data_IF_056721193057
#
_entry.id   IF_056721193057
#
_cell.length_a   1.000
_cell.length_b   1.000
_cell.length_c   1.000
_cell.angle_alpha   90.00
_cell.angle_beta   90.00
_cell.angle_gamma   90.00
#
_symmetry.space_group_name_H-M   'P 1'
#
loop_
_entity.id
_entity.type
_entity.pdbx_description
1 polymer ?
#
# COMPACT_ATOMS: atom_id res chain seq x y z
N UNK A 1 -0.38 2.76 33.54
CA UNK A 1 -1.24 3.35 32.47
C UNK A 1 -2.53 3.00 32.48
N UNK A 2 -2.15 1.56 31.83
CA UNK A 2 -3.27 0.68 31.57
C UNK A 2 -4.40 -0.05 32.54
N UNK A 3 -3.61 -0.29 33.51
CA UNK A 3 -4.50 -0.78 34.81
C UNK A 3 -5.35 0.16 35.27
N UNK A 4 -4.70 1.60 35.21
CA UNK A 4 -5.50 2.91 35.75
C UNK A 4 -6.20 3.65 35.12
N UNK A 5 -6.21 3.53 33.59
CA UNK A 5 -7.16 4.06 32.93
C UNK A 5 -8.68 3.42 32.65
N UNK A 6 -9.98 4.48 32.53
CA UNK A 6 -11.14 4.03 32.11
C UNK A 6 -10.86 3.96 30.90
N UNK A 7 -10.67 3.73 29.69
CA UNK A 7 -10.52 3.75 28.60
C UNK A 7 -9.18 3.24 27.93
N UNK A 8 -8.83 2.19 27.41
CA UNK A 8 -7.58 1.70 26.35
C UNK A 8 -8.25 1.87 24.93
N UNK A 9 -7.21 2.62 24.47
CA UNK A 9 -7.56 2.65 22.62
C UNK A 9 -6.15 2.20 22.07
N UNK A 10 -6.67 1.62 21.25
CA UNK A 10 -5.68 1.72 19.74
C UNK A 10 -6.09 2.19 18.40
N UNK A 11 -4.97 1.70 17.47
CA UNK A 11 -5.47 2.80 16.25
C UNK A 11 -6.09 1.84 15.48
N UNK A 12 -7.09 0.35 15.40
CA UNK A 12 -7.74 -0.07 14.84
C UNK A 12 -8.55 -1.18 15.57
N UNK A 13 -9.81 -1.38 14.99
CA UNK A 13 -10.58 -2.67 15.67
C UNK A 13 -9.92 -4.06 15.25
N UNK A 14 -9.41 -4.46 14.32
CA UNK A 14 -9.10 -5.31 14.27
C UNK A 14 -7.60 -5.39 14.82
N UNK A 15 -6.90 -3.83 15.08
CA UNK A 15 -5.42 -4.76 15.98
C UNK A 15 -5.46 -4.50 17.49
N UNK A 16 -6.88 -3.89 17.66
CA UNK A 16 -7.21 -4.17 19.29
C UNK A 16 -7.55 -5.99 19.56
N UNK A 17 -7.88 -6.42 18.70
CA UNK A 17 -7.90 -8.32 18.91
C UNK A 17 -6.58 -9.02 18.51
N UNK A 18 -5.74 -8.68 17.83
CA UNK A 18 -4.49 -8.82 17.43
C UNK A 18 -3.66 -8.84 18.65
N UNK A 19 -3.53 -7.64 19.08
CA UNK A 19 -2.70 -7.22 20.70
C UNK A 19 -3.07 -7.77 21.71
N UNK A 20 -3.95 -8.83 21.41
CA UNK A 20 -4.25 -9.69 22.76
C UNK A 20 -3.90 -11.40 22.49
N UNK A 21 -3.55 -11.59 21.64
CA UNK A 21 -2.10 -12.70 20.72
C UNK A 21 -0.66 -11.94 21.26
N UNK A 22 -0.20 -13.02 21.79
CA UNK A 22 1.40 -12.82 22.27
C UNK A 22 2.13 -12.39 20.86
N UNK A 23 1.85 -12.80 19.99
CA UNK A 23 2.72 -12.13 18.63
C UNK A 23 2.68 -11.07 18.58
N UNK A 24 1.40 -10.30 18.58
CA UNK A 24 1.34 -9.04 18.44
C UNK A 24 1.62 -7.92 19.79
N UNK A 25 1.57 -8.38 20.78
CA UNK A 25 1.37 -7.35 22.20
C UNK A 25 2.66 -7.30 22.42
N UNK A 26 3.57 -7.51 22.14
CA UNK A 26 5.22 -7.44 22.90
C UNK A 26 5.00 -7.42 24.11
N UNK A 27 4.67 -8.76 24.62
CA UNK A 27 4.37 -8.96 25.77
C UNK A 27 3.05 -8.00 26.62
N UNK A 28 2.80 -7.92 26.69
CA UNK A 28 1.41 -7.09 27.23
C UNK A 28 0.24 -7.69 27.13
N UNK A 29 -0.14 -9.30 26.17
CA UNK A 29 -1.19 -10.02 26.09
C UNK A 29 -1.81 -10.38 27.45
N UNK A 30 -1.55 -10.87 28.52
CA UNK A 30 -1.94 -11.14 29.61
C UNK A 30 -2.65 -9.67 30.62
N UNK A 31 -1.66 -9.17 30.23
CA UNK A 31 -2.64 -7.59 31.01
C UNK A 31 -3.56 -7.21 30.12
N UNK A 32 -3.61 -6.84 28.64
CA UNK A 32 -4.20 -6.63 27.59
C UNK A 32 -5.84 -7.33 27.77
N UNK A 33 -5.70 -8.76 28.02
CA UNK A 33 -6.46 -9.76 28.38
C UNK A 33 -7.55 -9.64 29.16
N UNK A 34 -6.88 -9.18 30.49
CA UNK A 34 -7.42 -8.91 31.79
C UNK A 34 -8.39 -7.88 31.38
N UNK A 35 -8.06 -6.51 30.95
CA UNK A 35 -8.26 -5.25 30.90
C UNK A 35 -9.02 -4.96 29.54
N UNK A 36 -9.52 -6.24 28.70
CA UNK A 36 -10.18 -6.56 27.31
C UNK A 36 -11.88 -5.39 27.39
N UNK A 37 -12.23 -5.28 28.17
CA UNK A 37 -13.92 -4.34 28.82
C UNK A 37 -13.84 -3.43 28.28
N UNK A 38 -12.05 -2.97 28.37
CA UNK A 38 -12.10 -1.13 28.41
C UNK A 38 -11.34 -1.08 26.91
N UNK A 39 -10.65 -2.22 26.52
CA UNK A 39 -9.60 -1.72 25.24
C UNK A 39 -11.06 -1.55 23.76
N UNK A 40 -10.42 -0.66 23.15
CA UNK A 40 -11.30 -0.28 21.89
C UNK A 40 -10.38 -0.08 20.40
N UNK A 41 -10.43 0.12 19.42
CA UNK A 41 -9.87 0.31 18.67
C UNK A 41 -10.29 1.21 18.09
N UNK A 42 -9.98 2.66 17.20
CA UNK A 42 -10.69 3.70 16.75
C UNK A 42 -9.27 3.86 15.72
N UNK A 43 -9.92 3.74 13.98
CA UNK A 43 -8.93 3.63 13.13
C UNK A 43 -8.93 4.99 12.52
N UNK A 44 -7.76 5.26 12.78
CA UNK A 44 -7.04 7.09 11.91
C UNK A 44 -7.82 7.33 10.71
N UNK A 45 -7.44 8.41 10.77
CA UNK A 45 -8.44 9.29 9.54
C UNK A 45 -6.69 9.60 8.67
N UNK A 46 -6.80 10.38 7.66
CA UNK A 46 -6.19 11.26 6.78
C UNK A 46 -6.25 12.69 6.45
N UNK A 47 -5.34 13.55 6.90
CA UNK A 47 -5.54 14.89 6.32
C UNK A 47 -5.82 14.90 5.12
N UNK A 48 -7.45 15.46 4.78
CA UNK A 48 -7.81 15.23 3.66
C UNK A 48 -7.52 16.92 3.07
N UNK A 49 -7.28 17.70 3.63
CA UNK A 49 -6.61 19.20 2.70
C UNK A 49 -5.07 18.60 2.38
N UNK A 50 -4.06 18.48 3.22
CA UNK A 50 -3.04 17.77 2.70
C UNK A 50 -2.90 16.62 1.61
N UNK A 51 -3.52 15.67 1.00
CA UNK A 51 -3.76 14.44 0.76
C UNK A 51 -5.01 14.84 -0.08
N UNK A 52 -4.76 15.75 -1.04
CA UNK A 52 -6.11 15.92 -2.08
C UNK A 52 -5.36 15.87 -3.54
N UNK A 53 -5.80 15.52 -4.38
CA UNK A 53 -5.05 15.74 -5.82
C UNK A 53 -5.52 16.80 -6.11
N UNK A 54 -6.73 17.37 -6.09
CA UNK A 54 -7.14 18.49 -6.39
C UNK A 54 -6.57 19.82 -6.48
N UNK A 55 -5.45 19.98 -5.30
CA UNK A 55 -4.51 20.49 -4.69
C UNK A 55 -3.44 20.60 -4.78
N UNK A 56 -3.16 19.37 -4.51
CA UNK A 56 -1.42 18.72 -4.24
C UNK A 56 -0.31 19.72 -5.28
N UNK A 57 0.16 20.44 -5.09
CA UNK A 57 1.22 21.16 -5.72
C UNK A 57 2.56 20.51 -6.02
N UNK A 58 2.37 19.07 -5.84
CA UNK A 58 3.88 18.46 -5.69
C UNK A 58 3.59 17.10 -6.98
N UNK A 59 2.20 16.94 -7.59
CA UNK A 59 1.76 16.12 -8.38
C UNK A 59 2.15 16.92 -9.73
N UNK A 60 1.84 15.96 -11.27
CA UNK A 60 2.34 16.63 -12.33
C UNK A 60 1.06 17.26 -12.71
N UNK A 61 -0.38 16.93 -12.67
CA UNK A 61 -1.06 17.35 -12.82
C UNK A 61 -2.29 17.03 -11.93
N UNK A 62 -3.27 18.00 -11.05
CA UNK A 62 -4.24 18.16 -10.28
C UNK A 62 -5.60 17.28 -10.90
N UNK A 63 -6.20 16.50 -10.32
CA UNK A 63 -7.67 16.02 -10.69
C UNK A 63 -8.81 15.82 -9.28
N UNK A 64 -9.51 15.45 -9.86
CA UNK A 64 -10.99 15.35 -8.86
C UNK A 64 -11.13 14.03 -9.26
N UNK A 65 -12.63 13.47 -8.86
CA UNK A 65 -13.57 12.60 -8.99
C UNK A 65 -13.76 12.37 -10.14
N UNK A 66 -14.15 13.93 -11.20
CA UNK A 66 -14.44 14.02 -12.43
C UNK A 66 -13.71 13.59 -13.64
N UNK A 67 -12.17 14.06 -13.02
CA UNK A 67 -11.39 14.41 -13.98
C UNK A 67 -9.92 13.36 -13.79
N UNK A 68 -10.05 12.27 -12.92
CA UNK A 68 -9.21 11.46 -12.59
C UNK A 68 -8.81 10.73 -13.29
N UNK A 69 -9.07 10.33 -14.51
CA UNK A 69 -8.28 9.75 -16.02
C UNK A 69 -7.89 10.26 -16.28
N UNK A 70 -8.07 11.65 -16.44
CA UNK A 70 -6.88 12.44 -17.61
C UNK A 70 -5.92 12.53 -16.64
N UNK A 71 -6.13 13.32 -15.07
CA UNK A 71 -4.97 13.60 -14.23
C UNK A 71 -3.78 12.76 -13.67
N UNK A 72 -4.35 11.44 -13.71
CA UNK A 72 -3.82 9.88 -13.41
C UNK A 72 -2.85 9.60 -14.61
N UNK A 73 -3.49 10.13 -15.59
CA UNK A 73 -2.69 9.91 -16.57
C UNK A 73 -1.75 10.42 -17.00
N UNK A 74 -1.66 11.87 -16.68
CA UNK A 74 -0.41 12.44 -17.08
C UNK A 74 0.64 12.20 -15.58
N UNK A 75 0.14 12.06 -14.48
CA UNK A 75 0.55 11.44 -13.42
C UNK A 75 1.37 10.31 -13.25
N UNK A 76 0.94 9.62 -14.15
CA UNK A 76 1.63 8.46 -14.22
C UNK A 76 3.06 8.42 -15.30
N UNK A 77 2.74 9.42 -16.33
CA UNK A 77 3.65 9.41 -17.50
C UNK A 77 4.72 10.03 -16.79
N UNK A 78 4.65 10.86 -15.72
CA UNK A 78 5.79 11.95 -14.78
C UNK A 78 6.20 11.08 -14.00
N UNK A 79 5.91 9.93 -13.75
CA UNK A 79 6.03 8.94 -12.67
C UNK A 79 6.99 7.92 -13.87
N UNK A 80 6.44 7.42 -14.79
CA UNK A 80 7.52 6.66 -15.57
C UNK A 80 9.01 7.71 -16.04
N UNK A 81 8.99 8.82 -16.83
CA UNK A 81 9.84 9.82 -16.76
C UNK A 81 10.85 9.75 -15.54
N UNK A 82 10.42 9.85 -14.21
CA UNK A 82 11.05 10.29 -13.57
C UNK A 82 12.28 8.74 -13.55
N UNK A 83 11.72 7.77 -13.43
CA UNK A 83 11.84 6.26 -13.22
C UNK A 83 12.72 6.13 -14.30
N UNK A 84 12.42 6.57 -15.42
CA UNK A 84 12.43 6.27 -16.87
C UNK A 84 12.58 4.87 -17.42
N UNK A 85 11.00 4.43 -16.73
CA UNK A 85 10.17 3.28 -16.91
C UNK A 85 9.12 3.23 -18.36
N UNK A 86 8.84 2.47 -19.54
CA UNK A 86 8.27 2.15 -20.68
C UNK A 86 7.15 3.19 -20.59
N UNK A 87 6.58 3.61 -21.19
CA UNK A 87 5.17 4.10 -21.33
C UNK A 87 4.57 3.23 -22.54
N UNK A 88 4.53 1.83 -22.41
CA UNK A 88 3.62 1.26 -23.26
C UNK A 88 2.18 0.22 -22.44
N UNK A 89 1.49 0.97 -21.44
CA UNK A 89 0.43 0.80 -21.03
C UNK A 89 0.66 -0.14 -20.16
N UNK A 90 1.83 -0.51 -19.39
CA UNK A 90 1.54 -1.56 -18.62
C UNK A 90 1.18 -0.82 -17.12
N UNK A 91 0.32 -1.70 -16.58
CA UNK A 91 0.35 -1.21 -14.68
C UNK A 91 1.61 -0.92 -14.07
N UNK A 92 1.39 -0.02 -13.08
CA UNK A 92 2.26 0.79 -12.18
C UNK A 92 2.12 0.00 -10.79
N UNK A 93 2.88 -0.85 -10.39
CA UNK A 93 2.55 -1.26 -9.12
C UNK A 93 3.75 -0.33 -8.39
N UNK A 94 3.46 -0.14 -7.10
CA UNK A 94 4.27 1.28 -5.99
C UNK A 94 4.19 0.53 -4.94
N UNK A 95 5.27 0.67 -4.36
CA UNK A 95 5.60 0.49 -2.50
C UNK A 95 6.39 1.84 -2.11
N UNK A 96 5.79 2.36 -0.91
CA UNK A 96 6.56 3.32 -0.07
C UNK A 96 6.51 3.14 1.26
N UNK A 97 7.85 2.36 1.43
CA UNK A 97 7.70 2.26 3.20
C UNK A 97 9.46 2.19 3.40
N UNK A 98 9.35 1.71 4.86
CA UNK A 98 10.71 1.43 5.57
C UNK A 98 11.18 0.11 4.86
N UNK A 99 12.23 -0.08 4.18
CA UNK A 99 12.35 -1.84 3.83
C UNK A 99 12.76 -2.75 4.83
N UNK A 100 11.86 -3.15 5.43
CA UNK A 100 12.20 -4.03 6.91
C UNK A 100 11.04 -5.26 6.58
N UNK A 101 11.27 -6.31 7.19
CA UNK A 101 10.48 -7.14 7.41
C UNK A 101 9.52 -7.57 7.48
N UNK A 102 8.55 -6.65 8.69
CA UNK A 102 7.87 -6.86 8.94
C UNK A 102 7.17 -5.52 8.09
N UNK A 103 7.25 -5.26 7.41
CA UNK A 103 6.49 -4.21 6.48
C UNK A 103 6.34 -5.38 5.51
N UNK A 104 6.55 -6.42 4.83
CA UNK A 104 6.26 -7.65 3.65
C UNK A 104 7.44 -7.53 2.73
N UNK A 105 8.75 -6.78 2.71
CA UNK A 105 9.35 -6.55 1.57
C UNK A 105 9.84 -8.05 1.16
N UNK A 106 10.20 -9.18 2.16
CA UNK A 106 10.30 -10.43 1.84
C UNK A 106 9.49 -11.25 0.68
N UNK A 107 7.81 -10.54 1.19
CA UNK A 107 6.83 -10.92 0.09
C UNK A 107 6.94 -10.66 -1.39
N UNK A 108 7.26 -8.82 -1.81
CA UNK A 108 7.65 -8.27 -2.78
C UNK A 108 8.76 -9.13 -3.18
N UNK A 109 10.02 -8.94 -2.19
CA UNK A 109 11.17 -9.89 -3.05
C UNK A 109 11.08 -10.90 -3.73
N UNK A 110 10.31 -11.58 -2.93
CA UNK A 110 10.22 -13.19 -3.89
C UNK A 110 8.89 -13.32 -4.84
N UNK A 111 8.72 -12.10 -5.11
CA UNK A 111 7.26 -12.13 -6.36
C UNK A 111 8.09 -11.10 -6.96
N UNK A 112 8.89 -10.72 -6.94
CA UNK A 112 9.32 -9.62 -8.20
C UNK A 112 9.33 -9.80 -9.81
N UNK A 113 10.60 -11.27 -9.56
CA UNK A 113 10.72 -11.75 -10.89
C UNK A 113 9.17 -12.01 -11.46
N UNK A 114 8.27 -12.42 -10.88
CA UNK A 114 6.99 -12.76 -11.48
C UNK A 114 5.89 -11.98 -11.63
N UNK A 115 6.48 -10.81 -11.13
CA UNK A 115 5.58 -9.38 -11.72
C UNK A 115 5.72 -8.92 -13.13
N UNK A 116 7.20 -8.53 -13.09
CA UNK A 116 7.63 -8.49 -13.92
C UNK A 116 7.52 -9.29 -15.34
N UNK A 117 7.70 -10.62 -14.96
CA UNK A 117 7.45 -11.45 -16.52
C UNK A 117 5.74 -11.26 -16.80
N UNK A 118 4.60 -10.49 -16.13
CA UNK A 118 3.46 -10.36 -15.63
C UNK A 118 3.40 -9.19 -16.75
N UNK A 119 4.25 -8.43 -16.99
CA UNK A 119 4.22 -7.13 -17.61
C UNK A 119 3.79 -5.91 -16.45
N UNK A 120 4.29 -5.82 -15.41
CA UNK A 120 3.59 -5.07 -14.36
C UNK A 120 5.34 -4.42 -14.61
N UNK A 121 5.40 -2.95 -14.08
CA UNK A 121 6.08 -2.34 -13.93
C UNK A 121 6.34 -1.76 -12.40
N UNK A 122 7.30 -1.62 -11.75
CA UNK A 122 7.91 -1.46 -10.02
C UNK A 122 8.54 -0.76 -9.73
N UNK A 123 7.65 0.11 -8.98
CA UNK A 123 7.92 1.37 -7.86
C UNK A 123 8.50 1.47 -6.57
N UNK A 124 9.77 0.72 -6.24
CA UNK A 124 10.35 1.06 -4.65
C UNK A 124 10.50 2.45 -4.31
N UNK A 125 9.89 2.99 -3.46
CA UNK A 125 10.32 4.39 -2.44
C UNK A 125 10.46 3.79 -1.33
N UNK A 126 11.58 4.28 -0.02
CA UNK A 126 12.19 3.60 0.69
C UNK A 126 13.53 3.72 1.45
N UNK A 127 13.46 2.87 2.18
CA UNK A 127 15.49 2.65 3.30
C UNK A 127 14.91 1.82 4.35
N UNK A 128 15.97 0.95 4.45
CA UNK A 128 15.74 0.38 6.31
C UNK A 128 17.12 -0.64 6.17
N UNK A 129 16.90 -2.30 5.69
CA UNK A 129 17.55 -3.14 5.93
C UNK A 129 18.35 -3.51 4.34
N UNK A 130 19.67 -3.22 4.61
CA UNK A 130 20.71 -3.48 3.48
C UNK A 130 20.79 -4.81 2.29
N UNK A 131 19.75 -5.74 2.86
CA UNK A 131 19.95 -7.04 2.41
C UNK A 131 18.66 -6.26 1.19
N UNK A 132 17.50 -5.57 1.69
CA UNK A 132 16.26 -5.25 0.74
C UNK A 132 17.16 -4.12 -0.34
N UNK A 133 17.93 -3.01 -0.14
CA UNK A 133 17.73 -1.82 -0.64
C UNK A 133 18.62 -2.50 -1.73
N UNK A 134 20.06 -3.57 -1.37
CA UNK A 134 20.95 -4.34 -2.23
C UNK A 134 20.07 -4.79 -3.41
N UNK A 135 19.06 -5.74 -2.95
CA UNK A 135 18.00 -6.54 -3.52
C UNK A 135 17.32 -5.79 -5.06
N UNK A 136 16.46 -4.01 -4.68
CA UNK A 136 16.16 -3.80 -5.48
C UNK A 136 17.12 -3.08 -6.43
N UNK A 137 17.79 -2.41 -5.79
CA UNK A 137 19.16 -1.63 -6.62
C UNK A 137 19.38 -2.82 -7.78
N UNK A 138 19.87 -4.45 -7.25
CA UNK A 138 20.20 -5.09 -8.12
C UNK A 138 19.17 -5.50 -9.10
N UNK A 139 17.53 -5.51 -8.57
CA UNK A 139 16.74 -6.08 -9.48
C UNK A 139 16.49 -5.05 -10.84
N UNK A 140 16.70 -3.32 -10.28
CA UNK A 140 16.25 -1.70 -11.08
C UNK A 140 17.61 -2.23 -12.06
N UNK A 141 19.00 -2.78 -11.72
CA UNK A 141 19.90 -2.76 -13.10
C UNK A 141 19.63 -3.84 -13.69
N UNK A 142 19.28 -4.94 -13.32
CA UNK A 142 18.77 -6.22 -14.36
C UNK A 142 17.64 -5.51 -15.53
N UNK A 143 16.48 -4.98 -14.74
CA UNK A 143 15.48 -4.51 -15.82
C UNK A 143 15.24 -3.30 -15.53
N UNK A 144 16.26 -2.60 -16.78
CA UNK A 144 15.80 -1.11 -16.91
C UNK A 144 14.53 -0.57 -18.12
N UNK A 145 13.75 0.18 -17.51
CA UNK A 145 12.75 0.79 -18.05
C UNK A 145 11.42 -0.39 -17.28
N UNK A 146 11.55 -1.23 -16.14
CA UNK A 146 10.68 -1.56 -16.12
C UNK A 146 10.53 -1.73 -14.19
N UNK A 147 12.07 -1.46 -13.76
CA UNK A 147 12.04 -1.43 -12.80
C UNK A 147 12.63 0.14 -11.80
N UNK A 148 11.26 1.11 -11.04
CA UNK A 148 12.36 2.42 -10.85
C UNK A 148 12.47 2.18 -8.88
N UNK A 149 13.55 2.26 -8.80
CA UNK A 149 13.92 2.76 -7.08
C UNK A 149 14.90 3.57 -6.86
N UNK A 150 14.20 4.36 -5.17
CA UNK A 150 14.37 5.42 -4.65
C UNK A 150 14.78 5.13 -3.53
N UNK A 151 16.16 4.52 -2.94
CA UNK A 151 16.63 4.56 -1.44
C UNK A 151 16.62 5.84 -0.43
N UNK A 152 15.68 5.67 0.73
CA UNK A 152 15.81 7.22 1.08
C UNK A 152 14.33 7.61 1.31
N UNK A 153 14.16 9.02 1.90
CA UNK A 153 12.90 9.35 2.34
C UNK A 153 12.62 10.46 1.42
N UNK A 154 11.45 10.81 0.54
CA UNK A 154 11.25 11.68 -0.34
C UNK A 154 9.81 12.09 -0.19
N UNK A 155 8.97 12.41 0.34
CA UNK A 155 7.81 13.31 0.86
C UNK A 155 7.14 13.48 -0.76
N UNK A 156 7.74 14.32 -1.55
CA UNK A 156 7.12 14.78 -2.91
C UNK A 156 7.28 13.73 -3.72
N UNK A 157 8.22 12.60 -4.00
CA UNK A 157 8.16 11.63 -4.22
C UNK A 157 7.02 10.94 -4.22
N UNK A 158 7.08 10.73 -2.78
CA UNK A 158 5.42 9.69 -1.87
C UNK A 158 4.58 10.27 -2.90
N UNK A 159 4.31 11.76 -2.79
CA UNK A 159 3.29 11.71 -3.01
C UNK A 159 2.78 11.58 -4.75
N UNK A 160 3.65 11.75 -5.43
CA UNK A 160 3.86 12.11 -7.15
C UNK A 160 3.86 10.25 -7.31
N UNK A 161 3.99 9.10 -6.66
CA UNK A 161 3.85 8.03 -6.75
C UNK A 161 2.24 7.53 -6.04
N UNK A 162 1.94 8.14 -5.16
CA UNK A 162 0.42 8.06 -4.86
C UNK A 162 -0.72 8.21 -6.29
N UNK A 163 -0.24 9.72 -6.83
CA UNK A 163 -0.82 10.15 -7.55
C UNK A 163 -0.76 9.08 -9.20
N UNK A 164 0.50 9.07 -9.17
CA UNK A 164 0.53 7.88 -10.89
C UNK A 164 0.71 6.73 -10.85
N UNK A 165 1.17 5.56 -9.78
CA UNK A 165 0.67 4.88 -9.64
C UNK A 165 -0.60 4.07 -9.90
N UNK A 166 -0.76 2.85 -10.38
CA UNK A 166 -2.26 1.99 -10.55
C UNK A 166 -2.10 1.72 -9.39
N UNK A 167 -1.46 0.86 -8.66
CA UNK A 167 -1.84 -0.33 -7.79
C UNK A 167 -0.66 0.31 -6.43
N UNK A 168 -1.04 -0.03 -5.15
CA UNK A 168 -0.37 0.28 -4.04
C UNK A 168 0.03 -0.81 -3.40
N UNK A 169 1.16 -1.53 -3.26
CA UNK A 169 1.05 -2.74 -1.98
C UNK A 169 1.80 -2.43 -0.65
N UNK A 170 0.84 -3.12 -0.03
CA UNK A 170 0.64 -2.89 1.43
C UNK A 170 1.02 -4.28 2.22
N UNK A 171 2.15 -5.57 1.77
CA UNK A 171 1.78 -6.57 2.29
C UNK A 171 2.30 -7.11 3.79
N UNK A 172 2.22 -5.96 4.51
CA UNK A 172 2.69 -6.22 6.09
C UNK A 172 2.27 -7.55 6.81
N UNK A 173 3.49 -7.45 7.40
CA UNK A 173 3.08 -8.75 8.59
C UNK A 173 1.92 -8.34 9.59
N UNK A 174 2.26 -7.30 10.36
CA UNK A 174 1.59 -6.33 11.06
C UNK A 174 1.40 -4.85 10.63
N UNK A 175 0.63 -4.23 10.58
CA UNK A 175 0.60 -2.86 10.66
C UNK A 175 -1.05 -2.24 11.29
N UNK A 176 -0.67 -1.81 12.34
CA UNK A 176 -1.59 -1.09 13.66
C UNK A 176 -2.93 -0.48 13.02
N UNK A 177 -2.28 0.65 12.11
CA UNK A 177 -3.05 1.28 11.90
C UNK A 177 -3.02 1.36 10.12
N UNK A 178 -2.13 1.62 9.64
CA UNK A 178 -1.92 2.19 8.39
C UNK A 178 -2.23 3.67 7.63
N UNK A 179 -1.93 4.03 7.29
CA UNK A 179 -1.85 5.20 6.41
C UNK A 179 -1.83 5.67 4.61
N UNK A 180 -1.12 5.08 4.24
CA UNK A 180 -0.31 4.43 3.01
C UNK A 180 -1.66 3.89 2.21
N UNK A 181 -2.22 3.62 2.64
CA UNK A 181 -3.44 2.70 1.74
C UNK A 181 -4.32 3.60 2.14
N UNK A 182 -4.69 3.90 2.89
CA UNK A 182 -6.07 5.73 3.16
C UNK A 182 -5.45 6.49 1.88
N UNK A 183 -4.42 6.94 2.00
CA UNK A 183 -3.44 8.12 0.81
C UNK A 183 -3.17 7.24 -0.42
N UNK A 184 -2.93 6.13 -0.81
CA UNK A 184 -3.14 5.89 -1.74
C UNK A 184 -4.44 5.75 -2.49
N UNK A 185 -5.74 5.52 -1.95
CA UNK A 185 -7.40 5.31 -2.31
C UNK A 185 -7.85 6.92 -2.24
N UNK A 186 -7.27 7.78 -1.70
CA UNK A 186 -7.42 9.37 -2.35
C UNK A 186 -6.90 9.86 -3.63
N UNK A 187 -5.43 9.46 -3.79
CA UNK A 187 -5.15 9.38 -5.17
C UNK A 187 -5.58 8.61 -6.15
N UNK A 188 -6.58 7.55 -6.13
CA UNK A 188 -7.08 6.82 -6.56
C UNK A 188 -5.93 5.75 -7.37
N UNK A 189 -5.39 5.24 -6.38
CA UNK A 189 -4.37 4.03 -6.48
C UNK A 189 -4.88 2.98 -5.53
N UNK A 190 -4.84 1.75 -6.24
CA UNK A 190 -5.75 1.22 -5.93
C UNK A 190 -4.55 -0.32 -5.06
N UNK A 191 -5.09 -0.30 -3.72
CA UNK A 191 -4.04 -0.78 -2.98
C UNK A 191 -4.38 -2.32 -2.67
N UNK A 192 -3.22 -3.24 -2.84
CA UNK A 192 -3.21 -4.96 -2.39
C UNK A 192 -2.32 -4.96 -0.82
N UNK A 193 -3.26 -5.52 -0.34
CA UNK A 193 -2.77 -5.32 1.61
C UNK A 193 -3.01 -6.61 1.59
N UNK A 194 -2.08 -6.93 3.17
CA UNK A 194 -2.33 -8.59 3.77
C UNK A 194 -3.53 -7.59 4.41
N UNK A 195 -4.44 -9.14 4.91
CA UNK A 195 -5.58 -8.43 5.98
C UNK A 195 -4.91 -8.46 7.34
N UNK A 196 -4.36 -7.35 8.25
CA UNK A 196 -3.83 -7.30 9.47
C UNK A 196 -4.41 -5.86 9.53
N UNK A 197 -4.62 -6.27 11.04
CA UNK A 197 -4.56 -4.34 11.86
C UNK A 197 -5.46 -3.82 11.33
N UNK A 198 -5.05 -2.16 10.64
CA UNK A 198 -5.98 -1.35 10.40
C UNK A 198 -6.07 -1.35 8.58
N UNK A 199 -5.25 -2.28 8.14
CA UNK A 199 -5.24 -2.21 6.60
C UNK A 199 -6.67 -3.38 6.56
N UNK A 200 -7.25 -4.34 6.93
CA UNK A 200 -8.28 -4.62 7.35
C UNK A 200 -9.24 -4.41 7.31
N UNK A 201 -9.52 -3.53 8.37
CA UNK A 201 -10.41 -2.36 8.93
C UNK A 201 -10.74 -1.17 7.36
N UNK A 202 -9.94 -1.39 6.82
CA UNK A 202 -9.79 -0.13 5.55
C UNK A 202 -10.26 -0.24 3.99
N UNK A 203 -9.70 -1.91 3.96
CA UNK A 203 -9.77 -1.98 2.45
C UNK A 203 -10.44 -3.47 2.56
N UNK A 204 -11.32 -3.30 1.92
CA UNK A 204 -12.18 -4.25 1.46
C UNK A 204 -11.93 -4.67 0.11
N UNK A 205 -11.93 -6.08 0.07
CA UNK A 205 -11.61 -6.94 -1.31
C UNK A 205 -12.63 -6.64 -2.46
N UNK A 206 -12.26 -6.53 -3.61
CA UNK A 206 -12.88 -5.82 -4.59
C UNK A 206 -13.46 -7.54 -5.12
N UNK A 207 -13.50 -8.61 -4.77
CA UNK A 207 -13.67 -9.50 -5.67
C UNK A 207 -15.04 -9.81 -5.85
N UNK A 208 -16.26 -8.92 -4.99
CA UNK A 208 -17.37 -9.01 -5.17
C UNK A 208 -18.05 -7.97 -5.92
N UNK A 209 -16.98 -6.99 -6.45
CA UNK A 209 -17.88 -5.59 -6.99
C UNK A 209 -17.53 -4.67 -6.09
N UNK A 210 -17.63 -4.56 -4.69
CA UNK A 210 -17.69 -3.48 -3.80
C UNK A 210 -17.23 -3.25 -3.35
N UNK A 211 -15.53 -3.98 -3.68
CA UNK A 211 -14.29 -3.62 -2.83
C UNK A 211 -13.88 -1.99 -2.73
N UNK A 212 -12.71 -1.91 -2.35
CA UNK A 212 -11.84 -0.25 -2.63
C UNK A 212 -10.49 -0.97 -3.00
N UNK A 213 -10.20 -2.39 -3.25
CA UNK A 213 -8.71 -2.72 -3.03
C UNK A 213 -8.56 -4.13 -3.60
N UNK A 214 -7.38 -4.82 -2.92
CA UNK A 214 -7.25 -6.44 -2.89
C UNK A 214 -6.56 -6.96 -2.20
N UNK A 215 -7.09 -7.96 -1.74
CA UNK A 215 -6.81 -8.71 -0.23
C UNK A 215 -6.25 -9.75 -0.12
N UNK A 216 -5.23 -10.38 1.26
CA UNK A 216 -5.05 -11.60 1.05
C UNK A 216 -4.55 -11.58 2.39
N UNK A 217 -4.76 -13.29 3.27
CA UNK A 217 -5.28 -13.46 4.51
C UNK A 217 -3.82 -13.82 4.96
N UNK A 218 -2.95 -14.46 4.63
CA UNK A 218 -1.78 -15.45 4.92
C UNK A 218 -1.00 -15.10 4.69
N UNK A 219 0.27 -14.29 5.54
CA UNK A 219 1.67 -14.14 5.57
C UNK A 219 2.32 -14.85 4.38
N UNK A 220 2.19 -14.95 2.88
CA UNK A 220 3.04 -15.62 1.92
C UNK A 220 2.62 -15.22 0.85
N UNK A 221 3.82 -15.76 0.06
CA UNK A 221 4.38 -14.76 -1.29
C UNK A 221 3.76 -15.32 -2.16
N UNK A 222 3.25 -16.07 -2.49
CA UNK A 222 1.88 -16.83 -3.30
C UNK A 222 0.60 -16.10 -3.40
N UNK A 223 0.07 -16.35 -2.05
CA UNK A 223 -1.13 -15.08 -1.55
C UNK A 223 -1.13 -13.80 -2.23
N UNK A 224 -0.05 -13.14 -1.52
CA UNK A 224 0.58 -11.91 -2.23
C UNK A 224 0.68 -11.92 -4.06
N UNK A 225 0.87 -12.69 -4.82
CA UNK A 225 1.05 -12.95 -6.06
C UNK A 225 -0.38 -13.07 -6.69
N UNK A 226 -1.20 -13.85 -5.84
CA UNK A 226 -2.31 -14.29 -6.45
C UNK A 226 -3.45 -12.57 -6.65
N UNK A 227 -3.08 -12.34 -5.38
CA UNK A 227 -3.57 -10.85 -5.72
C UNK A 227 -3.15 -9.92 -6.19
N UNK A 228 -1.90 -9.92 -6.52
CA UNK A 228 -1.51 -9.01 -7.58
C UNK A 228 -1.63 -8.96 -8.69
N UNK A 229 -2.15 -10.48 -8.97
CA UNK A 229 -2.60 -10.45 -10.55
C UNK A 229 -4.04 -10.12 -10.58
N UNK A 230 -5.13 -10.50 -9.37
CA UNK A 230 -6.12 -10.31 -9.69
C UNK A 230 -6.70 -8.73 -9.78
N UNK A 231 -5.13 -7.44 -9.38
CA UNK A 231 -5.47 -6.53 -9.16
C UNK A 231 -5.06 -5.61 -10.63
N UNK A 232 -4.00 -6.82 -11.15
CA UNK A 232 -3.63 -6.53 -12.60
C UNK A 232 -4.51 -7.03 -14.04
N UNK A 233 -5.23 -8.21 -13.23
CA UNK A 233 -6.70 -7.89 -14.17
C UNK A 233 -7.80 -7.53 -14.44
N UNK A 234 -7.96 -6.93 -13.00
CA UNK A 234 -8.98 -5.77 -12.89
C UNK A 234 -8.15 -4.38 -13.52
N UNK A 235 -7.52 -3.72 -13.68
CA UNK A 235 -6.92 -3.01 -14.25
C UNK A 235 -7.47 -2.72 -15.76
N UNK A 236 -6.80 -4.10 -16.54
CA UNK A 236 -7.55 -3.86 -17.69
C UNK A 236 -9.30 -4.00 -18.26
N UNK A 237 -9.34 -4.04 -17.03
CA UNK A 237 -11.28 -3.82 -17.48
C UNK A 237 -11.42 -2.93 -17.28
N UNK A 238 -11.61 -2.03 -18.93
CA UNK A 238 -12.19 -0.86 -18.89
C UNK A 238 -13.04 -0.10 -18.11
N UNK A 239 -14.62 -0.53 -18.05
CA UNK A 239 -14.95 -0.61 -17.17
C UNK A 239 -15.39 -0.50 -15.74
N UNK A 240 -14.68 -1.50 -15.25
CA UNK A 240 -14.42 -1.99 -14.20
C UNK A 240 -13.57 -0.86 -12.96
N UNK A 241 -12.40 -0.85 -14.01
CA UNK A 241 -11.22 -0.19 -13.31
C UNK A 241 -11.42 1.25 -13.13
N UNK A 242 -11.67 2.14 -13.65
CA UNK A 242 -12.73 3.48 -13.47
C UNK A 242 -13.93 3.78 -12.14
N UNK A 243 -14.67 2.71 -11.99
CA UNK A 243 -15.46 2.55 -11.24
C UNK A 243 -15.12 2.25 -9.86
N UNK A 244 -13.82 1.47 -9.33
CA UNK A 244 -13.22 1.11 -8.49
C UNK A 244 -12.34 2.20 -7.97
N UNK A 245 -11.74 3.07 -9.41
CA UNK A 245 -10.74 3.88 -8.93
C UNK A 245 -11.79 5.32 -8.18
N UNK A 246 -12.73 5.78 -8.67
CA UNK A 246 -13.58 6.83 -8.30
C UNK A 246 -14.27 6.38 -6.65
#
# INVERSE_FOLDING_TARGET
>A
AIECADKVTTVSPTYAQEILDPWFSHGLDGLLRQKQYKLCGILNGIDVDVFNPATDPDIAKNYDAETFQEGKAVCKEALQDEFGLHKDGSPVMAMVTRLVGHKGVDLVQAIAEGLLQQGIELVILGSGEAQYENFFNELCARNPGRVGVYIGFNAKLAQQIYAGADIFLMPSRSEPCGLAQMVSCRYGTIPVIRETGGLKDSIRDSGDGYGNGFTFANYNAHELYEACWRAKEGYWQKDGWPVLVR
#
